data_IF_192190770809
#
_entry.id   IF_192190770809
#
_cell.length_a   1.000
_cell.length_b   1.000
_cell.length_c   1.000
_cell.angle_alpha   90.00
_cell.angle_beta   90.00
_cell.angle_gamma   90.00
#
_symmetry.space_group_name_H-M   'P 1'
#
loop_
_entity.id
_entity.type
_entity.pdbx_description
1 polymer ?
#
# COMPACT_ATOMS: atom_id res chain seq x y z
N UNK A 1 -15.91 -6.35 -5.20
CA UNK A 1 -15.08 -4.94 -4.81
C UNK A 1 -14.70 -3.91 -5.00
N UNK A 2 -14.91 -2.44 -4.87
CA UNK A 2 -15.01 -1.59 -5.26
C UNK A 2 -13.34 -0.95 -5.56
N UNK A 3 -12.21 -2.16 -5.37
CA UNK A 3 -11.13 -1.63 -5.13
C UNK A 3 -9.98 -2.59 -5.76
N UNK A 4 -10.51 -3.88 -6.13
CA UNK A 4 -10.29 -4.57 -6.61
C UNK A 4 -9.83 -4.23 -8.52
N UNK A 5 -8.59 -4.01 -8.74
CA UNK A 5 -7.98 -4.05 -9.99
C UNK A 5 -7.16 -5.66 -10.13
N UNK A 6 -7.81 -6.47 -11.19
CA UNK A 6 -7.18 -7.58 -11.64
C UNK A 6 -5.77 -7.06 -12.27
N UNK A 7 -4.64 -8.27 -11.64
CA UNK A 7 -3.10 -7.62 -12.23
C UNK A 7 -2.59 -6.32 -11.76
N UNK A 8 -3.06 -5.86 -10.95
CA UNK A 8 -2.54 -3.97 -11.04
C UNK A 8 -1.31 -4.53 -10.31
N UNK A 9 -0.83 -5.42 -9.53
CA UNK A 9 0.53 -5.26 -8.86
C UNK A 9 1.52 -6.34 -10.12
N UNK A 10 1.20 -6.95 -10.86
CA UNK A 10 1.77 -7.65 -11.94
C UNK A 10 2.19 -6.46 -12.82
N UNK A 11 1.26 -5.88 -13.52
CA UNK A 11 1.23 -4.37 -14.32
C UNK A 11 2.32 -3.27 -13.64
N UNK A 12 1.83 -2.86 -12.41
CA UNK A 12 3.05 -1.85 -11.61
C UNK A 12 4.25 -2.71 -11.18
N UNK A 13 4.95 -3.52 -11.19
CA UNK A 13 6.17 -4.05 -10.82
C UNK A 13 6.87 -4.71 -12.13
N UNK A 14 5.92 -5.15 -13.39
CA UNK A 14 6.61 -5.00 -14.46
C UNK A 14 7.33 -3.62 -14.93
N UNK A 15 5.99 -2.79 -15.18
CA UNK A 15 6.79 -1.24 -15.23
C UNK A 15 7.88 -0.53 -13.93
N UNK A 16 7.88 -1.14 -13.11
CA UNK A 16 9.32 -0.55 -12.04
C UNK A 16 10.40 -1.34 -12.54
N UNK A 17 10.31 -2.75 -12.77
CA UNK A 17 11.87 -3.30 -13.27
C UNK A 17 11.83 -2.69 -14.62
N UNK A 18 11.42 -2.38 -15.24
CA UNK A 18 11.54 -2.20 -16.64
C UNK A 18 12.59 -0.52 -16.18
N UNK A 19 11.72 0.35 -15.20
CA UNK A 19 12.78 1.75 -14.91
C UNK A 19 14.04 1.30 -13.93
N UNK A 20 14.09 0.15 -13.47
CA UNK A 20 14.79 -0.41 -12.69
C UNK A 20 16.37 -0.62 -13.43
N UNK A 21 15.95 -1.57 -14.20
CA UNK A 21 16.96 -2.28 -15.15
C UNK A 21 17.56 -0.91 -15.74
N UNK A 22 16.56 0.23 -16.39
CA UNK A 22 17.33 1.22 -16.85
C UNK A 22 18.29 1.72 -15.89
N UNK A 23 18.06 2.14 -15.14
CA UNK A 23 19.04 3.39 -13.91
C UNK A 23 19.73 2.38 -12.71
N UNK A 24 19.55 1.02 -12.91
CA UNK A 24 20.80 0.42 -12.38
C UNK A 24 20.63 0.01 -11.02
N UNK A 25 19.06 -0.08 -10.64
CA UNK A 25 18.45 -0.24 -9.53
C UNK A 25 18.21 -1.94 -9.63
N UNK A 26 17.94 -2.51 -8.48
CA UNK A 26 17.85 -3.95 -8.50
C UNK A 26 16.84 -3.92 -7.58
N UNK A 27 16.11 -3.36 -6.47
CA UNK A 27 15.48 -3.63 -5.92
C UNK A 27 14.31 -2.53 -5.91
N UNK A 28 13.05 -3.41 -5.61
CA UNK A 28 11.83 -2.52 -5.84
C UNK A 28 10.49 -3.16 -4.21
N UNK A 29 10.07 -2.06 -3.47
CA UNK A 29 9.62 -2.04 -2.31
C UNK A 29 8.17 -1.85 -2.31
N UNK A 30 7.23 -2.99 -2.05
CA UNK A 30 5.95 -2.52 -2.00
C UNK A 30 5.15 -2.86 -0.52
N UNK A 31 4.38 -1.42 -0.11
CA UNK A 31 3.70 -1.51 0.88
C UNK A 31 2.79 -2.60 1.20
N UNK A 32 2.51 -3.82 0.80
CA UNK A 32 1.29 -5.14 0.74
C UNK A 32 1.58 -5.38 2.39
N UNK A 33 0.67 -5.16 2.81
CA UNK A 33 0.27 -5.36 4.20
C UNK A 33 -0.50 -7.19 4.66
N UNK A 34 -0.52 -7.67 6.28
CA UNK A 34 -0.90 -8.65 6.43
C UNK A 34 -2.85 -9.11 5.73
N UNK A 35 -3.47 -9.58 5.79
CA UNK A 35 -4.37 -9.65 5.03
C UNK A 35 -5.05 -9.52 3.95
N UNK A 36 -4.18 -9.32 2.92
CA UNK A 36 -4.40 -8.68 1.86
C UNK A 36 -4.91 -9.62 0.74
N UNK A 37 -5.95 -10.09 0.84
CA UNK A 37 -6.67 -10.89 -0.38
C UNK A 37 -6.32 -11.08 -1.89
N UNK A 38 -5.86 -10.58 -2.29
CA UNK A 38 -5.28 -10.44 -3.35
C UNK A 38 -4.18 -11.44 -4.51
N UNK A 39 -4.48 -12.29 -5.30
CA UNK A 39 -3.51 -13.30 -5.37
C UNK A 39 -2.45 -12.69 -5.92
N UNK A 40 -2.01 -11.49 -6.37
CA UNK A 40 -0.96 -10.92 -6.77
C UNK A 40 -0.38 -10.20 -5.77
N UNK A 41 -0.40 -10.13 -4.55
CA UNK A 41 -0.34 -9.77 -3.36
C UNK A 41 0.66 -10.66 -2.39
N UNK A 42 0.63 -11.85 -3.00
CA UNK A 42 1.14 -13.32 -2.22
C UNK A 42 3.03 -13.03 -2.11
N UNK A 43 3.25 -13.84 -1.11
CA UNK A 43 4.88 -13.64 -1.27
C UNK A 43 5.44 -14.82 -2.39
N UNK A 44 4.87 -15.64 -2.68
CA UNK A 44 4.34 -16.72 -3.93
C UNK A 44 4.86 -15.90 -5.12
N UNK A 45 3.61 -15.16 -5.30
CA UNK A 45 3.90 -14.45 -6.62
C UNK A 45 4.95 -13.33 -6.84
N UNK A 46 5.22 -12.80 -5.55
CA UNK A 46 6.38 -11.64 -5.44
C UNK A 46 7.61 -12.46 -6.28
N UNK A 47 7.97 -13.70 -5.32
CA UNK A 47 9.01 -14.66 -5.91
C UNK A 47 9.36 -14.78 -6.91
N UNK A 48 8.15 -15.10 -7.53
CA UNK A 48 8.15 -15.72 -9.26
C UNK A 48 7.83 -14.01 -9.87
N UNK A 49 7.60 -13.57 -9.82
CA UNK A 49 7.64 -12.07 -10.64
C UNK A 49 9.01 -11.64 -10.54
N UNK A 50 9.58 -12.15 -9.38
CA UNK A 50 10.92 -10.74 -9.34
C UNK A 50 12.19 -11.91 -10.08
N UNK A 51 11.98 -13.30 -10.41
CA UNK A 51 12.84 -14.37 -11.13
C UNK A 51 12.12 -14.64 -12.59
N UNK A 52 10.94 -14.17 -12.74
CA UNK A 52 10.78 -13.84 -14.17
C UNK A 52 11.18 -12.51 -14.70
N UNK A 53 11.02 -11.76 -14.15
CA UNK A 53 11.56 -9.88 -14.59
C UNK A 53 13.07 -10.08 -14.71
N UNK A 54 13.60 -10.61 -13.73
CA UNK A 54 15.06 -10.44 -13.75
C UNK A 54 15.47 -11.43 -15.13
N UNK A 55 15.03 -12.41 -15.63
CA UNK A 55 15.44 -13.37 -16.53
C UNK A 55 15.06 -12.53 -17.66
N UNK A 56 13.83 -12.13 -17.95
CA UNK A 56 13.31 -11.01 -19.20
C UNK A 56 14.50 -9.51 -19.45
N UNK A 57 15.00 -9.32 -18.17
CA UNK A 57 15.63 -7.89 -18.33
C UNK A 57 17.23 -8.38 -18.37
N UNK A 58 16.98 -9.51 -18.09
CA UNK A 58 19.09 -9.65 -17.67
C UNK A 58 19.27 -8.99 -16.42
N UNK A 59 18.46 -8.77 -15.83
CA UNK A 59 19.13 -7.17 -14.65
C UNK A 59 18.60 -8.21 -13.41
N UNK A 60 18.98 -8.54 -12.29
CA UNK A 60 18.73 -8.85 -10.77
C UNK A 60 17.77 -7.77 -10.64
N UNK A 61 16.44 -8.31 -10.71
CA UNK A 61 15.48 -7.48 -9.37
C UNK A 61 15.05 -8.73 -8.08
N UNK A 62 14.70 -7.75 -7.12
CA UNK A 62 14.63 -8.52 -6.16
C UNK A 62 12.93 -7.44 -5.58
N UNK A 63 12.17 -8.03 -5.38
CA UNK A 63 10.85 -7.61 -4.42
C UNK A 63 10.54 -7.67 -3.06
N UNK A 64 10.92 -6.80 -2.69
CA UNK A 64 10.38 -6.52 -1.11
C UNK A 64 8.96 -5.95 -0.74
N UNK A 65 8.69 -6.80 0.42
CA UNK A 65 7.29 -6.40 0.85
C UNK A 65 7.64 -6.70 2.32
N UNK A 66 8.13 -5.44 3.35
CA UNK A 66 8.48 -5.39 4.76
C UNK A 66 7.29 -5.26 5.43
N UNK A 67 6.13 -4.48 4.87
CA UNK A 67 5.16 -4.62 5.99
C UNK A 67 3.80 -5.90 5.68
N UNK A 68 4.25 -7.00 4.98
CA UNK A 68 3.51 -8.13 4.69
C UNK A 68 2.56 -8.78 5.71
N UNK A 69 3.58 -8.52 6.93
CA UNK A 69 3.47 -9.21 8.60
C UNK A 69 2.64 -8.28 9.50
N UNK A 70 2.52 -7.37 8.52
CA UNK A 70 2.17 -5.93 9.78
C UNK A 70 0.29 -5.69 9.37
N UNK A 71 -0.34 -5.67 9.99
CA UNK A 71 -1.84 -4.98 9.87
C UNK A 71 -1.54 -3.82 10.03
N UNK A 72 -2.94 -2.66 9.24
CA UNK A 72 -2.69 -1.40 9.42
C UNK A 72 -2.66 -0.70 10.56
N UNK A 73 -3.17 -0.95 11.68
CA UNK A 73 -2.62 -0.38 12.78
C UNK A 73 -1.48 -0.61 13.26
N UNK A 74 -0.67 -1.63 12.93
CA UNK A 74 0.79 -2.00 13.11
C UNK A 74 1.57 -0.90 12.53
N UNK A 75 1.57 -0.44 10.95
CA UNK A 75 1.38 0.10 10.28
C UNK A 75 1.83 1.94 11.00
N UNK A 76 0.45 2.10 11.39
CA UNK A 76 -0.13 3.07 12.02
C UNK A 76 1.26 3.63 13.21
N UNK A 77 1.56 2.70 14.18
CA UNK A 77 1.55 2.70 15.15
C UNK A 77 3.78 2.66 14.94
N UNK A 78 3.98 2.41 13.48
CA UNK A 78 5.49 1.96 13.22
C UNK A 78 5.70 3.54 12.44
N UNK A 79 4.21 3.99 12.14
CA UNK A 79 4.54 5.68 10.65
C UNK A 79 4.54 6.77 12.45
N UNK A 80 3.84 6.30 13.85
CA UNK A 80 3.97 7.50 14.69
C UNK A 80 6.02 7.53 15.40
N UNK A 81 6.51 6.42 15.73
CA UNK A 81 8.04 6.37 15.72
C UNK A 81 8.86 6.86 14.59
N UNK A 82 8.53 6.47 13.46
CA UNK A 82 9.09 7.02 12.35
C UNK A 82 8.97 8.86 12.11
N UNK A 83 7.84 9.15 12.68
CA UNK A 83 7.53 10.51 12.83
C UNK A 83 6.82 11.18 11.55
N UNK A 84 6.57 10.10 10.57
CA UNK A 84 4.98 10.10 9.49
C UNK A 84 4.37 11.57 9.82
N UNK A 85 3.89 12.45 8.68
CA UNK A 85 3.03 13.88 8.72
C UNK A 85 1.75 13.08 8.13
N UNK A 86 0.96 12.07 9.06
CA UNK A 86 0.02 11.36 8.25
C UNK A 86 -1.68 12.66 8.35
N UNK A 87 -1.32 13.61 8.72
CA UNK A 87 -2.14 14.88 8.06
C UNK A 87 -1.82 15.13 6.70
N UNK A 88 -0.66 14.65 6.13
CA UNK A 88 -0.53 15.35 4.85
C UNK A 88 -0.37 13.68 3.56
N UNK A 89 -1.41 12.35 4.64
CA UNK A 89 -1.67 11.05 4.12
C UNK A 89 -3.17 11.35 3.35
N UNK A 90 -3.15 10.76 2.56
CA UNK A 90 -4.08 10.35 1.86
C UNK A 90 -4.83 8.90 1.41
N UNK A 91 -5.88 8.52 1.97
CA UNK A 91 -6.37 7.09 2.18
C UNK A 91 -7.53 6.81 0.98
N UNK A 92 -8.05 8.17 0.75
CA UNK A 92 -9.59 8.14 0.47
C UNK A 92 -9.45 7.78 -1.14
N UNK A 93 -10.58 7.21 -1.74
CA UNK A 93 -10.82 7.33 -3.31
C UNK A 93 -11.46 8.24 -3.86
N UNK A 94 -11.98 9.03 -2.96
CA UNK A 94 -13.33 10.12 -3.62
C UNK A 94 -12.89 11.69 -2.93
N UNK A 95 -11.86 12.06 -2.58
CA UNK A 95 -11.44 13.26 -2.05
C UNK A 95 -12.32 14.31 -2.14
N UNK A 96 -12.46 15.29 -1.28
CA UNK A 96 -12.94 16.94 -1.35
C UNK A 96 -12.24 17.72 -1.46
N UNK A 97 -10.97 18.20 -2.36
CA UNK A 97 -10.72 19.33 -1.84
C UNK A 97 -9.34 18.28 -1.05
N UNK A 98 -9.37 19.21 0.25
CA UNK A 98 -7.71 18.62 1.17
C UNK A 98 -8.79 17.69 1.88
N UNK A 99 -10.02 16.80 1.99
CA UNK A 99 -10.45 16.02 2.77
C UNK A 99 -10.92 14.95 2.84
N UNK A 100 -10.82 13.98 3.24
CA UNK A 100 -11.58 12.87 2.52
C UNK A 100 -12.83 12.79 2.74
N UNK A 101 -13.51 12.00 1.62
CA UNK A 101 -14.68 11.92 1.93
C UNK A 101 -15.14 11.67 3.07
N UNK A 102 -15.05 10.50 4.01
CA UNK A 102 -15.43 10.01 5.10
C UNK A 102 -16.29 8.56 4.47
N UNK A 103 -17.03 8.14 3.51
CA UNK A 103 -17.68 7.03 3.71
C UNK A 103 -17.62 6.20 2.79
N UNK A 104 -16.39 6.19 2.22
CA UNK A 104 -15.72 5.02 1.57
C UNK A 104 -14.94 3.61 1.99
N UNK A 105 -15.12 3.15 1.40
CA UNK A 105 -13.81 1.63 2.14
C UNK A 105 -12.27 2.15 2.56
N UNK A 106 -12.13 2.85 2.15
CA UNK A 106 -10.44 3.24 2.10
C UNK A 106 -10.79 4.73 3.56
N UNK A 107 -11.42 5.09 3.65
CA UNK A 107 -11.87 5.97 4.52
C UNK A 107 -12.26 4.99 6.14
N UNK A 108 -13.19 4.37 5.98
CA UNK A 108 -13.66 3.19 7.02
C UNK A 108 -12.30 2.73 7.72
N UNK A 109 -11.22 2.34 6.53
CA UNK A 109 -10.56 1.34 7.01
C UNK A 109 -9.31 1.98 7.98
N UNK A 110 -9.04 3.42 7.41
CA UNK A 110 -8.48 4.30 7.85
C UNK A 110 -8.47 4.50 9.52
N UNK A 111 -9.75 4.87 9.35
CA UNK A 111 -10.42 5.54 10.61
C UNK A 111 -10.34 4.32 12.04
N UNK A 112 -10.93 2.74 11.41
CA UNK A 112 -11.19 2.14 12.23
C UNK A 112 -9.32 1.36 12.69
N UNK A 113 -8.63 1.14 11.75
CA UNK A 113 -7.28 1.33 12.08
C UNK A 113 -6.28 1.87 13.08
N UNK A 114 -6.32 3.88 12.94
CA UNK A 114 -6.51 4.50 13.94
C UNK A 114 -7.27 4.60 14.87
N UNK A 115 -8.61 4.07 14.85
CA UNK A 115 -9.25 3.55 16.53
C UNK A 115 -8.63 2.50 17.35
N UNK A 116 -8.15 1.42 16.25
CA UNK A 116 -7.65 0.03 16.95
C UNK A 116 -5.81 0.85 17.85
N UNK A 117 -5.79 1.84 17.04
CA UNK A 117 -4.27 2.25 18.39
C UNK A 117 -4.35 3.08 19.42
N UNK A 118 -5.63 3.64 19.52
CA UNK A 118 -6.13 4.92 20.17
C UNK A 118 -5.34 6.27 19.87
N UNK A 119 -4.63 6.36 18.39
CA UNK A 119 -4.13 7.34 18.38
C UNK A 119 -4.79 8.36 17.54
N UNK A 120 -5.30 9.29 17.56
CA UNK A 120 -6.21 10.05 16.79
C UNK A 120 -5.70 10.95 15.69
N UNK A 121 -6.87 10.48 14.62
CA UNK A 121 -6.43 10.20 13.10
C UNK A 121 -6.53 12.01 12.70
N UNK A 122 -5.29 13.01 12.23
CA UNK A 122 -5.34 13.59 12.16
C UNK A 122 -6.14 14.64 10.87
N UNK A 123 -6.51 13.22 9.68
CA UNK A 123 -6.98 13.83 8.67
C UNK A 123 -8.37 14.90 8.71
N UNK A 124 -8.64 15.73 7.73
CA UNK A 124 -10.13 16.07 7.49
C UNK A 124 -11.01 15.56 7.16
N UNK A 125 -12.16 15.43 7.47
CA UNK A 125 -13.48 14.12 6.63
C UNK A 125 -14.17 15.42 6.46
N UNK A 126 -15.07 15.08 5.20
CA UNK A 126 -15.83 15.94 4.64
C UNK A 126 -17.36 15.28 5.05
N UNK A 127 -17.37 14.13 5.14
CA UNK A 127 -18.87 13.39 5.85
C UNK A 127 -18.32 13.13 7.25
N UNK A 128 -18.96 12.53 8.26
CA UNK A 128 -18.90 11.73 9.23
C UNK A 128 -19.90 10.43 9.01
N UNK A 129 -19.13 9.17 9.28
CA UNK A 129 -20.22 8.11 8.48
C UNK A 129 -20.84 7.97 10.58
N UNK A 130 -22.26 7.35 10.38
CA UNK A 130 -23.31 6.89 10.89
C UNK A 130 -22.32 6.58 11.83
N UNK A 131 -22.72 6.56 13.30
CA UNK A 131 -21.91 5.99 14.61
C UNK A 131 -22.51 4.30 14.02
#
# INVERSE_FOLDING_TARGET
SDVYLVGRNAMLLTKASVYCAHHGFDRIVLGTLAGNPFPDATPGFMNAMAQALSLGLAHGITIDTPLAAYRKSDVIRLGVKLGVPFGLTLSCMRPTRDKHCGLCSKCRERRDAFGETGIPDPAKYAAKPPR
#
